data_IF_901188147283
#
_entry.id   IF_901188147283
#
_cell.length_a   1.000
_cell.length_b   1.000
_cell.length_c   1.000
_cell.angle_alpha   90.00
_cell.angle_beta   90.00
_cell.angle_gamma   90.00
#
_symmetry.space_group_name_H-M   'P 1'
#
loop_
_entity.id
_entity.type
_entity.pdbx_description
1 polymer ?
#
# COMPACT_ATOMS: atom_id res chain seq x y z
N UNK A 1 11.27 -13.69 -3.72
CA UNK A 1 10.70 -12.74 -3.85
C UNK A 1 9.21 -12.57 -4.50
N UNK A 2 8.12 -12.55 -4.23
CA UNK A 2 7.36 -12.26 -4.87
C UNK A 2 6.80 -10.61 -5.49
N UNK A 3 6.29 -10.70 -7.22
CA UNK A 3 5.75 -9.68 -7.99
C UNK A 3 5.28 -8.62 -6.83
N UNK A 4 6.03 -7.26 -6.83
CA UNK A 4 4.89 -6.31 -6.22
C UNK A 4 3.57 -5.90 -6.65
N UNK A 5 3.45 -6.41 -7.92
CA UNK A 5 2.33 -6.03 -8.25
C UNK A 5 1.01 -7.38 -8.41
N UNK A 6 1.80 -8.15 -7.29
CA UNK A 6 0.86 -9.54 -6.56
C UNK A 6 0.34 -8.97 -5.59
N UNK A 7 1.30 -7.61 -4.66
CA UNK A 7 1.03 -7.52 -3.38
C UNK A 7 0.10 -5.89 -3.58
N UNK A 8 0.63 -5.29 -4.01
CA UNK A 8 -0.25 -3.93 -4.16
C UNK A 8 -1.15 -3.76 -5.62
N UNK A 9 -2.77 -3.92 -4.49
CA UNK A 9 -3.71 -3.96 -6.05
C UNK A 9 -3.66 -2.24 -6.65
N UNK A 10 -4.08 -1.19 -5.51
CA UNK A 10 -3.99 0.51 -6.18
C UNK A 10 -3.98 1.25 -5.04
N UNK A 11 -3.89 2.48 -5.17
CA UNK A 11 -4.00 3.58 -4.23
C UNK A 11 -5.11 3.71 -4.05
N UNK A 12 -5.31 4.34 -2.18
CA UNK A 12 -6.83 5.01 -2.21
C UNK A 12 -6.99 6.21 -2.10
N UNK A 13 -7.42 6.66 -3.00
CA UNK A 13 -8.06 7.79 -2.91
C UNK A 13 -9.11 8.24 -1.99
N UNK A 14 -8.90 9.15 -1.22
CA UNK A 14 -10.01 9.95 -0.39
C UNK A 14 -9.51 11.16 0.23
N UNK A 15 -10.33 11.92 0.97
CA UNK A 15 -9.74 13.35 1.72
C UNK A 15 -8.69 12.60 2.89
N UNK A 16 -8.96 11.52 3.84
CA UNK A 16 -8.26 10.72 4.57
C UNK A 16 -6.89 10.56 4.31
N UNK A 17 -6.95 9.97 3.36
CA UNK A 17 -5.26 9.47 2.07
C UNK A 17 -4.57 10.45 2.00
N UNK A 18 -5.21 11.62 1.36
CA UNK A 18 -4.26 12.82 1.25
C UNK A 18 -3.93 13.55 2.69
N UNK A 19 -4.73 13.50 3.46
CA UNK A 19 -4.31 14.31 4.98
C UNK A 19 -2.66 13.57 5.46
N UNK A 20 -3.23 12.01 4.70
CA UNK A 20 -1.91 11.15 5.52
C UNK A 20 -1.03 11.70 4.62
N UNK A 21 -0.58 11.75 3.10
CA UNK A 21 0.20 11.79 2.73
C UNK A 21 0.90 13.08 2.41
N UNK A 22 0.25 14.07 3.20
CA UNK A 22 1.02 15.50 3.56
C UNK A 22 1.90 15.55 4.59
N UNK A 23 1.85 14.32 5.36
CA UNK A 23 2.84 13.73 6.61
C UNK A 23 3.69 12.97 6.17
N UNK A 24 3.92 12.08 4.56
CA UNK A 24 4.59 10.63 4.49
C UNK A 24 3.77 9.51 4.52
N UNK A 25 2.67 9.78 5.09
CA UNK A 25 1.79 8.12 4.98
C UNK A 25 0.98 8.06 3.89
N UNK A 26 1.35 6.67 3.30
CA UNK A 26 0.48 6.81 1.57
C UNK A 26 -0.26 5.58 2.57
N UNK A 27 -1.46 5.32 1.28
CA UNK A 27 -2.36 4.13 1.49
C UNK A 27 -2.87 3.32 0.35
N UNK A 28 -2.59 2.20 0.58
CA UNK A 28 -2.56 0.73 -0.84
C UNK A 28 -4.02 -0.18 -0.12
N UNK A 29 -4.55 -0.17 -1.12
CA UNK A 29 -5.56 -1.61 -1.09
C UNK A 29 -4.20 -2.74 -1.98
N UNK A 30 -4.11 -3.81 -0.66
CA UNK A 30 -3.19 -4.74 -0.84
C UNK A 30 -3.86 -5.76 -0.94
N UNK A 31 -3.07 -7.17 -1.47
CA UNK A 31 -3.78 -8.60 -1.64
C UNK A 31 -4.35 -8.61 0.14
N UNK A 32 -5.24 -9.57 0.13
CA UNK A 32 -5.47 -10.31 1.99
C UNK A 32 -4.45 -10.46 2.31
N UNK A 33 -4.15 -11.83 1.51
CA UNK A 33 -3.34 -12.82 2.19
C UNK A 33 -1.85 -11.96 2.33
N UNK A 34 -1.24 -10.68 2.18
CA UNK A 34 -0.18 -10.02 2.23
C UNK A 34 0.25 -9.89 3.54
N UNK A 35 1.35 -10.39 3.60
CA UNK A 35 1.90 -9.92 5.33
C UNK A 35 2.23 -8.54 5.18
N UNK A 36 2.81 -7.76 6.37
CA UNK A 36 3.51 -6.30 6.89
C UNK A 36 4.84 -6.19 6.00
N UNK A 37 5.79 -7.92 6.45
CA UNK A 37 7.63 -7.46 5.72
C UNK A 37 6.78 -7.54 3.94
N UNK A 38 5.47 -8.74 3.42
CA UNK A 38 5.65 -8.56 2.31
C UNK A 38 5.24 -7.34 1.66
N UNK A 39 4.61 -6.25 1.75
CA UNK A 39 4.13 -5.17 1.71
C UNK A 39 5.32 -4.42 2.00
N UNK A 40 6.33 -4.17 2.90
CA UNK A 40 7.64 -3.15 2.99
C UNK A 40 8.38 -3.81 1.60
N UNK A 41 8.34 -4.84 1.52
CA UNK A 41 9.65 -5.19 0.31
C UNK A 41 8.63 -5.02 -1.29
N UNK A 42 7.26 -4.87 -0.93
CA UNK A 42 6.67 -4.42 -2.54
C UNK A 42 6.80 -2.92 -3.00
N UNK A 43 6.99 -2.08 -2.12
CA UNK A 43 7.34 -0.54 -1.67
C UNK A 43 8.74 -0.19 -1.94
#
# INVERSE_FOLDING_TARGET
MKDPRDVIIRPVVSEKSYAGSSVGVYTFEVHPSASKPEIRDAV
#
